data_IF_412536816339
#
_entry.id   IF_412536816339
#
_cell.length_a   1.000
_cell.length_b   1.000
_cell.length_c   1.000
_cell.angle_alpha   90.00
_cell.angle_beta   90.00
_cell.angle_gamma   90.00
#
_symmetry.space_group_name_H-M   'P 1'
#
loop_
_entity.id
_entity.type
_entity.pdbx_description
1 polymer ?
#
# COMPACT_ATOMS: atom_id res chain seq x y z
N UNK A 1 36.08 -30.00 -1.26
CA UNK A 1 35.99 -28.93 -1.12
C UNK A 1 34.56 -28.60 -0.42
N UNK A 2 35.39 -28.27 0.87
CA UNK A 2 33.79 -27.99 1.84
C UNK A 2 33.63 -26.45 2.35
N UNK A 3 32.48 -25.62 1.55
CA UNK A 3 32.27 -24.39 1.79
C UNK A 3 32.26 -23.79 3.18
N UNK A 4 32.84 -23.29 3.67
CA UNK A 4 32.71 -22.98 5.08
C UNK A 4 31.82 -21.74 6.00
N UNK A 5 31.63 -21.75 6.94
CA UNK A 5 30.46 -20.92 7.59
C UNK A 5 30.85 -19.36 7.23
N UNK A 6 32.06 -18.75 7.23
CA UNK A 6 32.28 -17.54 6.38
C UNK A 6 31.53 -17.69 4.79
N UNK A 7 31.82 -18.00 4.05
CA UNK A 7 31.76 -18.43 2.66
C UNK A 7 30.12 -18.45 2.89
N UNK A 8 29.38 -18.93 3.26
CA UNK A 8 27.83 -19.00 3.36
C UNK A 8 27.09 -17.64 3.83
N UNK A 9 27.80 -16.82 4.75
CA UNK A 9 27.39 -15.56 5.41
C UNK A 9 27.34 -14.71 3.91
N UNK A 10 28.52 -14.58 3.14
CA UNK A 10 28.41 -13.57 1.61
C UNK A 10 27.42 -13.97 1.41
N UNK A 11 26.38 -14.99 1.25
CA UNK A 11 25.48 -14.78 0.47
C UNK A 11 24.29 -14.40 0.92
N UNK A 12 24.23 -14.69 2.30
CA UNK A 12 23.19 -14.03 3.26
C UNK A 12 23.19 -12.57 3.53
N UNK A 13 24.74 -11.80 3.36
CA UNK A 13 24.92 -10.51 3.50
C UNK A 13 24.01 -10.18 1.98
N UNK A 14 24.35 -10.30 1.05
CA UNK A 14 24.35 -10.30 -0.26
C UNK A 14 22.60 -10.35 -0.16
N UNK A 15 22.34 -11.40 -0.12
CA UNK A 15 20.64 -11.65 0.10
C UNK A 15 20.16 -10.69 0.74
N UNK A 16 20.32 -10.10 1.81
CA UNK A 16 19.77 -9.08 2.99
C UNK A 16 20.42 -7.89 2.15
N UNK A 17 20.79 -7.54 1.41
CA UNK A 17 21.58 -6.15 1.13
C UNK A 17 20.71 -5.99 -0.06
N UNK A 18 20.60 -6.80 -1.18
CA UNK A 18 19.73 -6.91 -2.26
C UNK A 18 17.95 -7.07 -2.08
N UNK A 19 17.70 -7.62 -0.80
CA UNK A 19 16.21 -7.54 -0.40
C UNK A 19 15.73 -6.86 1.09
N UNK A 20 16.95 -6.29 1.08
CA UNK A 20 16.24 -6.51 2.42
C UNK A 20 15.82 -6.52 3.87
N UNK A 21 15.60 -5.97 5.10
CA UNK A 21 15.13 -7.18 5.80
C UNK A 21 13.29 -7.14 6.63
N UNK A 22 13.19 -5.82 5.80
CA UNK A 22 11.54 -5.45 6.05
C UNK A 22 11.00 -5.75 4.44
N UNK A 23 10.99 -6.20 3.99
CA UNK A 23 10.80 -6.09 2.71
C UNK A 23 9.62 -6.86 2.63
N UNK A 24 8.69 -7.74 3.25
CA UNK A 24 7.83 -8.43 3.02
C UNK A 24 6.59 -7.35 3.49
N UNK A 25 6.65 -6.57 4.00
CA UNK A 25 5.42 -5.76 4.99
C UNK A 25 5.67 -4.37 3.84
N UNK A 26 6.61 -3.87 3.27
CA UNK A 26 6.53 -2.90 2.49
C UNK A 26 5.56 -3.50 0.87
N UNK A 27 6.21 -4.12 0.88
CA UNK A 27 5.51 -4.96 -0.62
C UNK A 27 4.30 -5.30 -0.61
N UNK A 28 3.79 -6.26 0.48
CA UNK A 28 2.02 -6.18 0.54
C UNK A 28 1.56 -5.10 0.89
N UNK A 29 2.10 -3.87 1.94
CA UNK A 29 1.24 -2.56 1.45
C UNK A 29 1.72 -1.65 0.43
N UNK A 30 2.57 -2.16 -0.80
CA UNK A 30 2.33 -1.13 -2.18
C UNK A 30 1.54 -2.09 -2.76
N UNK A 31 1.76 -3.36 -2.82
CA UNK A 31 0.42 -4.39 -3.43
C UNK A 31 -1.09 -3.81 -3.41
N UNK A 32 -1.13 -3.64 -1.77
CA UNK A 32 -2.48 -3.07 -1.60
C UNK A 32 -3.15 -1.64 -1.95
N UNK A 33 -2.06 -0.95 -1.61
CA UNK A 33 -2.09 0.52 -2.35
C UNK A 33 -2.48 0.63 -3.63
N UNK A 34 -1.38 -0.29 -4.67
CA UNK A 34 -1.82 -0.03 -6.00
C UNK A 34 -2.55 -0.63 -6.91
N UNK A 35 -3.29 -2.06 -6.49
CA UNK A 35 -4.17 -2.57 -7.19
C UNK A 35 -5.38 -3.42 -5.74
N UNK A 36 -5.25 -3.66 -4.83
CA UNK A 36 -5.98 -4.50 -4.01
C UNK A 36 -7.04 -3.34 -3.91
N UNK A 37 -6.77 -2.28 -2.96
CA UNK A 37 -7.90 -1.03 -2.96
C UNK A 37 -8.51 -0.75 -3.79
N UNK A 38 -8.44 -0.54 -5.16
CA UNK A 38 -9.30 -0.73 -6.64
C UNK A 38 -10.39 -1.83 -6.96
N UNK A 39 -9.66 -3.09 -6.49
CA UNK A 39 -10.28 -4.09 -6.48
C UNK A 39 -11.58 -4.48 -5.77
N UNK A 40 -11.18 -3.71 -4.66
CA UNK A 40 -11.97 -3.65 -3.42
C UNK A 40 -13.71 -2.73 -3.93
N UNK A 41 -12.96 -1.73 -4.54
CA UNK A 41 -14.18 -0.73 -4.82
C UNK A 41 -14.70 -1.02 -6.05
N UNK A 42 -14.03 -2.18 -6.97
CA UNK A 42 -14.73 -2.20 -8.06
C UNK A 42 -15.79 -3.67 -7.81
N UNK A 43 -15.41 -4.47 -6.79
CA UNK A 43 -16.50 -5.31 -6.06
C UNK A 43 -17.87 -4.70 -5.77
N UNK A 44 -17.50 -3.39 -5.19
CA UNK A 44 -18.63 -3.15 -4.77
C UNK A 44 -19.49 -2.36 -5.52
N UNK A 45 -18.58 -1.69 -6.50
CA UNK A 45 -18.86 -1.10 -8.26
C UNK A 45 -20.21 0.12 -8.03
N UNK A 46 -21.23 0.30 -7.12
CA UNK A 46 -22.29 0.79 -6.94
C UNK A 46 -23.06 0.93 -5.64
N UNK A 47 -23.60 2.43 -5.56
CA UNK A 47 -24.09 2.75 -4.11
C UNK A 47 -26.30 2.48 -4.49
N UNK A 48 -26.73 1.74 -4.64
CA UNK A 48 -28.32 1.70 -4.57
C UNK A 48 -28.57 3.08 -3.91
N UNK A 49 -29.68 3.90 -4.26
CA UNK A 49 -30.55 4.52 -3.08
C UNK A 49 -32.10 4.15 -3.42
N UNK A 50 -32.82 5.01 -2.67
CA UNK A 50 -34.39 4.15 -2.19
C UNK A 50 -35.28 4.81 -3.51
N UNK A 51 -34.62 5.75 -4.48
CA UNK A 51 -35.11 6.30 -5.64
C UNK A 51 -34.92 4.97 -6.94
N UNK A 52 -35.83 4.67 -7.27
CA UNK A 52 -35.82 3.74 -8.34
C UNK A 52 -35.54 4.41 -9.52
N UNK A 53 -34.05 3.73 -9.97
CA UNK A 53 -33.35 3.85 -11.24
C UNK A 53 -32.24 4.60 -10.76
N UNK A 54 -31.96 5.34 -9.57
CA UNK A 54 -31.34 6.16 -9.07
C UNK A 54 -29.74 5.81 -8.14
N UNK A 55 -28.56 5.25 -8.56
CA UNK A 55 -27.77 4.97 -8.26
C UNK A 55 -26.25 5.94 -8.53
N UNK A 56 -25.39 5.48 -7.05
CA UNK A 56 -23.71 6.42 -7.34
C UNK A 56 -23.06 5.04 -7.65
N UNK A 57 -22.37 5.57 -8.63
CA UNK A 57 -21.12 4.63 -9.73
C UNK A 57 -20.23 5.06 -8.94
N UNK A 58 -19.47 4.21 -8.39
CA UNK A 58 -17.44 4.50 -7.73
C UNK A 58 -16.69 4.41 -9.12
N UNK A 59 -15.72 4.85 -9.33
CA UNK A 59 -15.06 5.19 -10.31
C UNK A 59 -13.69 4.86 -9.69
N UNK A 60 -12.23 5.67 -10.05
CA UNK A 60 -11.67 5.00 -9.53
C UNK A 60 -10.55 6.15 -8.17
N UNK A 61 -9.50 5.29 -7.40
CA UNK A 61 -9.50 5.92 -6.27
C UNK A 61 -7.99 6.69 -6.62
N UNK A 62 -7.80 7.34 -5.39
CA UNK A 62 -5.95 8.03 -5.22
C UNK A 62 -5.84 8.39 -4.06
N UNK A 63 -4.31 7.85 -3.92
CA UNK A 63 -3.73 7.88 -2.79
C UNK A 63 -2.93 9.26 -2.57
N UNK A 64 -3.86 10.27 -1.75
CA UNK A 64 -2.84 11.64 -1.76
C UNK A 64 -1.53 11.50 -0.76
N UNK A 65 -0.88 12.60 -0.71
CA UNK A 65 0.11 12.93 0.51
C UNK A 65 -0.41 12.77 1.72
N UNK A 66 0.38 12.22 2.57
CA UNK A 66 0.04 12.37 4.17
C UNK A 66 -0.16 13.87 4.80
N UNK A 67 -1.62 14.39 5.06
CA UNK A 67 -1.83 15.58 5.67
C UNK A 67 -2.77 15.40 7.04
N UNK A 68 -2.72 16.60 7.73
CA UNK A 68 -3.28 16.68 8.91
C UNK A 68 -4.66 17.65 9.01
N UNK A 69 -5.69 17.54 9.41
CA UNK A 69 -6.66 18.87 9.66
C UNK A 69 -6.64 19.04 10.97
N UNK A 70 -6.62 20.48 11.32
CA UNK A 70 -6.47 20.45 12.59
C UNK A 70 -8.33 21.40 13.17
N UNK A 71 -8.00 21.26 14.17
CA UNK A 71 -9.50 22.18 14.71
C UNK A 71 -10.26 23.07 13.76
N UNK A 72 -9.17 24.17 13.51
CA UNK A 72 -9.32 25.20 13.05
C UNK A 72 -10.04 25.10 11.15
N UNK A 73 -9.91 24.38 11.07
CA UNK A 73 -9.90 23.29 9.46
C UNK A 73 -8.78 23.74 8.50
N UNK A 74 -7.94 24.36 9.14
CA UNK A 74 -6.53 24.45 8.12
C UNK A 74 -6.21 22.87 7.75
N UNK A 75 -5.03 22.98 6.98
CA UNK A 75 -4.38 21.75 6.12
C UNK A 75 -3.13 21.70 6.15
N UNK A 76 -2.13 20.97 6.60
CA UNK A 76 -0.87 20.91 6.52
C UNK A 76 -0.12 19.29 5.99
N UNK A 77 0.49 19.54 5.11
CA UNK A 77 1.25 18.25 4.57
C UNK A 77 2.04 17.94 6.64
N UNK A 78 2.32 16.31 6.40
CA UNK A 78 3.15 15.88 7.62
C UNK A 78 4.30 15.33 7.04
N UNK A 79 5.25 15.12 8.06
CA UNK A 79 6.60 13.91 8.14
C UNK A 79 6.53 13.12 9.30
N UNK A 80 7.04 11.89 8.72
CA UNK A 80 7.08 10.81 10.04
C UNK A 80 7.85 11.36 11.16
#
# INVERSE_FOLDING_TARGET
MSISISDRWVLVDAFIKDKGLVRQHLDSYNDFIEKRLQEIIDEQSIIETKIHGLYVKFGKIEVGKPIVREADGSISEILP
#
